data_IF_742866492150
#
_entry.id   IF_742866492150
#
_cell.length_a   1.000
_cell.length_b   1.000
_cell.length_c   1.000
_cell.angle_alpha   90.00
_cell.angle_beta   90.00
_cell.angle_gamma   90.00
#
_symmetry.space_group_name_H-M   'P 1'
#
loop_
_entity.id
_entity.type
_entity.pdbx_description
1 polymer ?
#
# COMPACT_ATOMS: atom_id res chain seq x y z
N UNK A 1 17.90 -4.56 4.83
CA UNK A 1 16.54 -4.44 4.22
C UNK A 1 15.52 -4.35 4.97
N UNK A 2 14.83 -3.79 4.70
CA UNK A 2 13.47 -3.72 5.59
C UNK A 2 12.44 -4.11 5.10
N UNK A 3 10.87 -4.27 5.32
CA UNK A 3 9.33 -4.37 5.23
C UNK A 3 9.13 -3.25 3.83
N UNK A 4 9.01 -3.26 2.94
CA UNK A 4 8.34 -2.20 2.24
C UNK A 4 6.98 -2.81 1.49
N UNK A 5 5.61 -1.81 1.74
CA UNK A 5 4.34 -1.50 1.79
C UNK A 5 4.18 -0.68 0.46
N UNK A 6 3.50 -1.78 -0.69
CA UNK A 6 3.22 -1.17 -1.83
C UNK A 6 1.55 -0.68 -2.36
N UNK A 7 1.81 0.69 -2.10
CA UNK A 7 0.24 0.55 -2.21
C UNK A 7 -0.40 1.48 -3.96
N UNK A 8 -1.45 1.46 -4.42
CA UNK A 8 -1.92 1.83 -5.15
C UNK A 8 -2.39 3.07 -4.75
N UNK A 9 -4.17 2.90 -4.53
CA UNK A 9 -5.38 3.85 -3.69
C UNK A 9 -5.75 3.26 -2.38
N UNK A 10 -5.62 3.53 -1.52
CA UNK A 10 -6.22 3.23 0.29
C UNK A 10 -7.47 3.17 -0.09
N UNK A 11 -8.00 4.14 -0.63
CA UNK A 11 -9.72 4.47 -0.59
C UNK A 11 -10.69 3.90 -2.02
N UNK A 12 -9.68 2.97 -2.68
CA UNK A 12 -10.42 1.78 -3.49
C UNK A 12 -10.93 0.71 -3.30
N UNK A 13 -10.39 0.25 -2.06
CA UNK A 13 -10.89 -1.07 -1.42
C UNK A 13 -10.67 -1.34 -0.19
N UNK A 14 -11.65 -1.62 0.64
CA UNK A 14 -10.84 -1.98 2.07
C UNK A 14 -9.83 -2.55 2.32
N UNK A 15 -9.57 -3.60 1.27
CA UNK A 15 -8.26 -4.59 1.00
C UNK A 15 -7.23 -4.08 0.97
N UNK A 16 -7.15 -3.02 0.36
CA UNK A 16 -6.04 -1.91 0.20
C UNK A 16 -5.17 -1.37 1.36
N UNK A 17 -6.79 -0.65 2.15
CA UNK A 17 -5.69 -0.08 3.66
C UNK A 17 -5.67 -1.47 4.86
N UNK A 18 -6.15 -2.75 4.38
CA UNK A 18 -5.75 -3.78 5.95
C UNK A 18 -4.72 -3.85 5.90
N UNK A 19 -3.69 -4.44 4.77
CA UNK A 19 -2.05 -4.37 5.15
C UNK A 19 -1.25 -3.15 6.07
N UNK A 20 -1.59 -2.18 5.86
CA UNK A 20 -0.57 -0.73 6.30
C UNK A 20 -1.60 -0.43 8.14
N UNK A 21 -3.08 -0.96 8.14
CA UNK A 21 -3.58 -0.83 9.41
C UNK A 21 -3.02 -2.51 9.93
N UNK A 22 -2.70 -3.80 9.77
CA UNK A 22 -1.97 -4.24 10.68
C UNK A 22 -0.72 -4.58 10.58
N UNK A 23 -0.16 -3.44 10.17
CA UNK A 23 1.32 -3.74 10.14
C UNK A 23 1.19 -2.90 11.57
N UNK A 24 0.60 -1.79 11.54
CA UNK A 24 0.55 -0.52 13.06
C UNK A 24 0.24 -1.28 13.99
N UNK A 25 -0.82 -2.09 14.26
CA UNK A 25 -1.78 -2.63 15.13
C UNK A 25 -0.20 -3.68 15.70
N UNK A 26 0.39 -4.66 15.21
CA UNK A 26 1.22 -5.40 15.30
C UNK A 26 2.88 -4.70 15.69
N UNK A 27 2.69 -3.18 15.72
CA UNK A 27 3.87 -2.28 15.72
C UNK A 27 5.12 -2.53 14.72
N UNK A 28 5.05 -3.22 13.77
CA UNK A 28 6.05 -3.51 12.95
C UNK A 28 6.67 -2.37 11.72
N UNK A 29 7.91 -1.90 11.90
CA UNK A 29 8.36 -0.87 11.18
C UNK A 29 8.03 -1.88 9.82
N UNK A 30 7.78 -0.97 8.90
CA UNK A 30 7.74 -0.43 7.39
C UNK A 30 7.77 0.66 6.61
N UNK A 31 8.46 0.69 5.36
CA UNK A 31 8.62 2.02 4.38
C UNK A 31 7.13 1.82 3.87
N UNK A 32 6.58 2.73 3.24
CA UNK A 32 5.23 2.89 2.61
C UNK A 32 5.26 3.68 1.00
N UNK A 33 5.46 3.11 0.04
CA UNK A 33 5.78 3.22 -1.15
C UNK A 33 3.91 3.50 -1.90
N UNK A 34 3.60 4.66 -2.00
CA UNK A 34 1.95 5.04 -3.00
C UNK A 34 2.56 5.03 -4.35
N UNK A 35 1.98 3.60 -5.63
CA UNK A 35 2.47 3.93 -6.85
C UNK A 35 0.86 4.48 -7.00
N UNK A 36 0.97 5.56 -8.48
CA UNK A 36 0.12 6.05 -8.83
C UNK A 36 -0.03 5.06 -10.28
N UNK A 37 -1.20 4.61 -10.72
CA UNK A 37 -1.03 4.36 -12.11
C UNK A 37 -1.76 5.54 -12.64
N UNK A 38 -0.45 5.40 -13.82
CA UNK A 38 -0.62 6.79 -14.61
C UNK A 38 -1.43 6.59 -15.83
N UNK A 39 -2.17 5.39 -16.16
CA UNK A 39 -2.73 5.01 -17.26
C UNK A 39 -3.45 3.76 -17.55
N UNK A 40 -4.80 3.06 -17.76
CA UNK A 40 -4.68 1.86 -18.08
C UNK A 40 -5.05 1.86 -19.49
N UNK A 41 -4.56 3.19 -20.48
CA UNK A 41 -4.56 2.91 -21.93
C UNK A 41 -3.34 1.74 -22.20
N UNK A 42 -3.21 0.86 -22.93
CA UNK A 42 -2.57 0.29 -23.91
C UNK A 42 -1.52 1.06 -24.42
N UNK A 43 -0.29 0.79 -24.25
CA UNK A 43 0.90 1.38 -25.12
C UNK A 43 0.73 0.89 -26.72
#
# INVERSE_FOLDING_TARGET
MGLCLYVGNRNYSSWSMRPGVLLRAFDIPFEEKLIRFDSFAPD
#
